data_IF_282182810683
#
_entry.id   IF_282182810683
#
_cell.length_a   1.000
_cell.length_b   1.000
_cell.length_c   1.000
_cell.angle_alpha   90.00
_cell.angle_beta   90.00
_cell.angle_gamma   90.00
#
_symmetry.space_group_name_H-M   'P 1'
#
loop_
_entity.id
_entity.type
_entity.pdbx_description
1 polymer ?
#
# COMPACT_ATOMS: atom_id res chain seq x y z
N UNK A 1 32.05 -8.01 -7.26
CA UNK A 1 30.81 -8.95 -8.14
C UNK A 1 30.16 -8.09 -6.92
N UNK A 2 29.47 -7.33 -6.45
CA UNK A 2 28.45 -6.99 -5.77
C UNK A 2 27.43 -7.78 -5.94
N UNK A 3 26.30 -8.75 -5.22
CA UNK A 3 25.38 -9.38 -5.63
C UNK A 3 24.01 -7.92 -5.32
N UNK A 4 23.68 -7.35 -6.70
CA UNK A 4 22.61 -6.90 -6.02
C UNK A 4 21.21 -7.92 -5.99
N UNK A 5 20.91 -7.28 -4.38
CA UNK A 5 20.23 -8.06 -4.27
C UNK A 5 18.70 -7.47 -4.77
N UNK A 6 18.26 -7.73 -5.85
CA UNK A 6 16.88 -7.71 -6.16
C UNK A 6 15.98 -8.18 -5.31
N UNK A 7 15.48 -7.35 -4.43
CA UNK A 7 14.41 -8.02 -3.55
C UNK A 7 13.16 -8.66 -4.53
N UNK A 8 13.34 -9.79 -4.60
CA UNK A 8 12.30 -10.59 -5.54
C UNK A 8 10.97 -10.15 -4.90
N UNK A 9 9.37 -10.79 -5.89
CA UNK A 9 8.57 -10.11 -5.37
C UNK A 9 7.93 -11.60 -4.15
N UNK A 10 8.99 -12.42 -3.86
CA UNK A 10 8.38 -13.13 -3.26
C UNK A 10 9.16 -13.38 -1.66
N UNK A 11 10.48 -12.67 -1.74
CA UNK A 11 11.44 -11.87 -0.68
C UNK A 11 10.38 -10.55 -0.39
N UNK A 12 9.70 -9.79 -1.02
CA UNK A 12 8.73 -8.98 -0.67
C UNK A 12 7.61 -9.51 0.46
N UNK A 13 6.95 -10.35 -0.44
CA UNK A 13 5.49 -11.04 0.34
C UNK A 13 5.88 -11.73 1.55
N UNK A 14 7.28 -12.58 1.61
CA UNK A 14 7.85 -13.08 3.05
C UNK A 14 8.11 -11.97 3.98
N UNK A 15 8.24 -10.65 3.92
CA UNK A 15 8.80 -9.67 4.49
C UNK A 15 7.67 -9.25 5.18
N UNK A 16 6.72 -8.84 3.83
CA UNK A 16 5.34 -8.28 4.77
C UNK A 16 4.80 -9.22 5.54
N UNK A 17 4.36 -10.76 5.16
CA UNK A 17 4.41 -11.53 6.26
C UNK A 17 4.78 -11.55 7.27
N UNK A 18 6.06 -11.57 7.63
CA UNK A 18 6.80 -11.09 8.92
C UNK A 18 6.63 -10.60 9.60
N UNK A 19 6.22 -8.84 9.10
CA UNK A 19 5.92 -8.07 9.69
C UNK A 19 4.31 -7.94 10.39
N UNK A 20 3.75 -8.18 9.69
CA UNK A 20 2.59 -8.45 10.09
C UNK A 20 2.34 -9.41 11.69
N UNK A 21 3.26 -10.54 11.02
CA UNK A 21 3.20 -11.55 12.14
C UNK A 21 4.22 -11.24 13.15
N UNK A 22 5.15 -9.93 13.24
CA UNK A 22 6.22 -9.69 14.57
C UNK A 22 5.95 -9.36 15.78
N UNK A 23 4.59 -8.52 15.85
CA UNK A 23 4.08 -8.24 16.71
C UNK A 23 2.98 -8.75 17.58
N UNK A 24 2.15 -10.01 16.37
CA UNK A 24 1.13 -10.43 17.05
C UNK A 24 1.11 -11.42 18.15
N UNK A 25 2.66 -11.89 18.22
CA UNK A 25 2.53 -13.06 19.29
C UNK A 25 1.58 -14.22 19.24
N UNK A 26 1.79 -15.47 20.38
CA UNK A 26 0.96 -16.53 20.21
C UNK A 26 -0.71 -16.37 20.46
N UNK A 27 -1.10 -15.49 20.92
CA UNK A 27 -2.61 -15.28 20.91
C UNK A 27 -2.60 -13.52 20.18
N UNK A 28 -3.31 -14.04 18.82
CA UNK A 28 -3.36 -12.84 17.88
C UNK A 28 -4.47 -11.77 18.89
N UNK A 29 -4.21 -10.72 19.41
CA UNK A 29 -5.19 -10.01 19.46
C UNK A 29 -5.47 -8.93 18.29
N UNK A 30 -6.65 -8.73 17.51
CA UNK A 30 -7.10 -8.13 16.65
C UNK A 30 -7.02 -6.59 16.52
N UNK A 31 -6.44 -6.13 17.88
CA UNK A 31 -6.18 -4.47 18.11
C UNK A 31 -4.58 -4.75 17.95
N UNK A 32 -3.94 -5.69 18.40
CA UNK A 32 -2.45 -5.25 18.00
C UNK A 32 -2.23 -5.65 16.54
N UNK A 33 -2.85 -6.40 15.91
CA UNK A 33 -2.40 -6.95 14.25
C UNK A 33 -3.23 -5.54 13.43
N UNK A 34 -4.47 -4.91 13.95
CA UNK A 34 -5.00 -3.39 13.12
C UNK A 34 -4.24 -2.74 13.54
N UNK A 35 -3.32 -2.53 14.73
CA UNK A 35 -2.34 -1.33 14.91
C UNK A 35 -1.00 -1.48 14.13
N UNK A 36 -0.93 -3.20 13.76
CA UNK A 36 0.81 -3.11 13.35
C UNK A 36 0.24 -3.33 11.91
N UNK A 37 -1.02 -3.29 11.20
CA UNK A 37 -0.98 -3.23 9.90
C UNK A 37 -1.28 -1.54 8.96
N UNK A 38 -1.89 -0.95 10.64
CA UNK A 38 -2.13 0.69 10.42
C UNK A 38 -0.53 1.34 10.60
N UNK A 39 0.36 1.14 11.01
CA UNK A 39 1.60 1.30 11.28
C UNK A 39 2.94 1.05 10.11
N UNK A 40 2.36 -0.16 9.05
CA UNK A 40 2.88 -0.17 7.92
C UNK A 40 2.37 0.75 7.04
N UNK A 41 0.92 0.73 6.90
CA UNK A 41 0.24 1.74 5.79
C UNK A 41 0.27 3.24 6.23
N UNK A 42 1.05 3.57 7.10
CA UNK A 42 1.01 5.31 7.72
C UNK A 42 2.33 5.25 7.61
N UNK A 43 3.68 4.50 7.17
CA UNK A 43 5.20 4.05 6.55
C UNK A 43 5.17 4.47 4.80
N UNK A 44 3.98 3.16 4.64
CA UNK A 44 4.28 3.00 3.34
C UNK A 44 3.66 4.57 2.36
N UNK A 45 2.65 4.75 3.52
CA UNK A 45 1.95 6.18 2.86
C UNK A 45 2.85 7.37 2.87
N UNK A 46 3.67 7.68 4.08
CA UNK A 46 4.88 8.58 4.19
C UNK A 46 6.09 8.48 3.42
N UNK A 47 6.03 7.23 2.76
CA UNK A 47 7.12 7.46 1.34
C UNK A 47 6.64 7.58 0.30
N UNK A 48 5.47 7.10 0.01
CA UNK A 48 5.04 7.16 -1.52
C UNK A 48 3.93 8.28 -1.33
N UNK A 49 3.53 9.23 -0.78
CA UNK A 49 2.76 10.29 -1.25
C UNK A 49 3.68 11.07 -1.96
N UNK A 50 5.12 11.57 -1.33
CA UNK A 50 5.71 12.46 -2.10
C UNK A 50 6.41 12.33 -3.21
N UNK A 51 6.39 11.10 -3.65
CA UNK A 51 6.26 10.52 -4.90
C UNK A 51 5.42 10.53 -6.62
N UNK A 52 3.98 10.42 -5.52
CA UNK A 52 2.84 10.10 -6.68
C UNK A 52 2.05 11.15 -5.92
N UNK A 53 2.25 11.92 -5.11
CA UNK A 53 0.78 12.78 -4.36
C UNK A 53 0.11 11.86 -3.95
N UNK A 54 -0.82 12.65 -2.76
CA UNK A 54 -1.98 12.17 -2.02
C UNK A 54 -3.02 11.77 -2.44
N UNK A 55 -3.83 12.38 -3.76
CA UNK A 55 -4.61 11.83 -4.89
C UNK A 55 -4.35 10.24 -5.39
N UNK A 56 -2.83 10.76 -5.87
CA UNK A 56 -2.33 8.94 -6.48
C UNK A 56 -2.53 7.63 -5.18
N UNK A 57 -2.04 7.89 -4.25
CA UNK A 57 -2.12 7.34 -3.09
C UNK A 57 -3.57 7.02 -2.94
N UNK A 58 -4.65 7.87 -2.98
CA UNK A 58 -5.70 7.50 -2.23
C UNK A 58 -6.33 6.54 -3.49
N UNK A 59 -6.22 6.77 -4.84
CA UNK A 59 -6.61 6.29 -5.87
C UNK A 59 -5.91 4.97 -6.29
N UNK A 60 -4.59 4.64 -5.74
CA UNK A 60 -4.05 2.71 -5.50
C UNK A 60 -4.63 2.22 -4.50
N UNK A 61 -4.43 2.93 -3.40
CA UNK A 61 -5.38 2.51 -1.98
C UNK A 61 -6.90 2.10 -2.32
N UNK A 62 -7.71 2.68 -2.75
CA UNK A 62 -9.11 2.30 -3.18
C UNK A 62 -8.93 1.07 -4.45
N UNK A 63 -8.00 1.16 -5.46
CA UNK A 63 -7.91 0.05 -6.23
C UNK A 63 -7.66 -0.91 -5.43
N UNK A 64 -6.15 -0.77 -4.81
CA UNK A 64 -6.25 -2.31 -3.50
C UNK A 64 -7.04 -2.65 -3.07
N UNK A 65 -7.95 -2.08 -2.63
CA UNK A 65 -8.66 -2.57 -1.82
C UNK A 65 -10.00 -3.10 -2.58
N UNK A 66 -10.38 -2.64 -3.84
CA UNK A 66 -11.18 -3.17 -5.03
C UNK A 66 -10.21 -4.59 -5.54
N UNK A 67 -9.04 -4.74 -5.17
CA UNK A 67 -8.57 -5.54 -6.09
C UNK A 67 -8.49 -7.23 -4.87
N UNK A 68 -8.53 -6.59 -3.62
CA UNK A 68 -8.39 -7.78 -2.56
C UNK A 68 -9.70 -8.30 -1.88
N UNK A 69 -10.95 -7.29 -2.60
CA UNK A 69 -12.15 -7.33 -2.07
C UNK A 69 -13.09 -8.60 -1.99
N UNK A 70 -12.44 -9.85 -3.56
CA UNK A 70 -13.18 -11.39 -3.34
C UNK A 70 -12.27 -11.90 -2.23
N UNK A 71 -11.31 -11.66 -1.27
CA UNK A 71 -10.22 -12.53 -0.76
C UNK A 71 -10.95 -12.14 0.75
N UNK A 72 -11.41 -10.72 0.58
CA UNK A 72 -11.13 -10.25 2.09
C UNK A 72 -13.09 -9.36 2.00
N UNK A 73 -13.72 -9.97 2.33
CA UNK A 73 -15.41 -9.83 2.22
C UNK A 73 -15.65 -9.24 2.82
N UNK A 74 -14.99 -8.44 4.52
CA UNK A 74 -15.24 -7.85 5.53
C UNK A 74 -14.63 -6.26 5.35
N UNK A 75 -14.01 -6.45 3.84
CA UNK A 75 -13.53 -4.29 4.05
C UNK A 75 -14.71 -3.65 3.28
N UNK A 76 -14.71 -2.42 3.84
CA UNK A 76 -15.56 -1.70 3.62
C UNK A 76 -15.44 -0.99 2.43
N UNK A 77 -16.17 -0.89 1.58
CA UNK A 77 -15.84 -0.09 0.11
C UNK A 77 -15.54 0.83 0.55
N UNK A 78 -14.16 1.43 -0.32
CA UNK A 78 -13.53 2.78 -0.28
C UNK A 78 -14.62 3.78 -1.25
N UNK A 79 -15.36 4.47 -0.47
CA UNK A 79 -15.48 5.95 -1.61
C UNK A 79 -14.27 6.86 -1.83
N UNK A 80 -14.42 7.44 -3.59
CA UNK A 80 -13.14 8.68 -4.05
C UNK A 80 -13.41 9.62 -3.25
N UNK A 81 -12.25 9.92 -2.62
CA UNK A 81 -12.25 11.30 -1.95
C UNK A 81 -11.80 11.64 -0.64
N UNK A 82 -11.94 10.28 0.21
CA UNK A 82 -11.58 10.09 1.56
C UNK A 82 -10.23 10.58 1.84
N UNK A 83 -10.08 11.45 3.03
CA UNK A 83 -8.36 11.88 3.31
C UNK A 83 -7.88 10.44 3.93
N UNK A 84 -6.79 10.32 3.54
CA UNK A 84 -5.82 9.26 4.28
C UNK A 84 -5.73 9.17 5.01
N UNK A 85 -6.40 9.90 6.29
CA UNK A 85 -6.60 9.72 7.67
C UNK A 85 -8.02 8.20 8.13
N UNK A 86 -8.90 8.72 7.11
CA UNK A 86 -10.46 8.44 7.48
C UNK A 86 -10.18 7.33 6.74
N UNK A 87 -9.50 7.05 5.49
CA UNK A 87 -9.25 5.56 5.22
C UNK A 87 -8.31 4.96 5.85
N UNK A 88 -7.39 4.71 6.33
CA UNK A 88 -6.79 4.02 7.47
C UNK A 88 -7.56 3.77 8.77
N UNK A 89 -8.08 4.87 9.21
CA UNK A 89 -9.35 5.22 10.58
C UNK A 89 -10.44 3.34 10.54
N UNK A 90 -10.97 3.38 8.63
CA UNK A 90 -11.51 2.62 8.36
C UNK A 90 -11.27 1.31 8.27
N UNK A 91 -10.33 1.60 7.48
CA UNK A 91 -8.99 0.05 7.49
C UNK A 91 -8.75 -0.51 9.51
N UNK A 92 -8.60 0.51 10.20
CA UNK A 92 -8.28 -0.25 11.63
C UNK A 92 -9.68 -0.73 12.00
N UNK A 93 -10.60 -0.61 12.19
CA UNK A 93 -11.94 -0.80 12.59
C UNK A 93 -12.51 -2.19 11.35
N UNK A 94 -12.18 -1.87 10.06
CA UNK A 94 -12.54 -3.65 9.66
C UNK A 94 -11.79 -4.63 10.08
N UNK A 95 -10.28 -4.74 10.03
CA UNK A 95 -9.60 -5.61 10.70
C UNK A 95 -10.28 -5.99 12.18
N UNK A 96 -10.49 -4.58 13.09
CA UNK A 96 -11.02 -5.19 14.66
C UNK A 96 -12.00 -5.67 14.48
N UNK A 97 -13.02 -6.15 13.52
CA UNK A 97 -14.45 -6.46 12.98
C UNK A 97 -13.77 -7.66 12.48
N UNK A 98 -13.02 -8.07 12.41
CA UNK A 98 -12.84 -9.90 11.31
C UNK A 98 -11.84 -10.51 12.38
N UNK A 99 -12.48 -11.70 12.19
CA UNK A 99 -11.43 -13.09 13.21
C UNK A 99 -10.00 -13.08 12.90
N UNK A 100 -9.12 -12.89 13.86
CA UNK A 100 -7.68 -12.83 13.71
C UNK A 100 -7.30 -13.33 12.63
N UNK A 101 -6.99 -14.55 12.30
CA UNK A 101 -7.16 -15.16 10.94
C UNK A 101 -7.42 -14.73 9.95
N UNK A 102 -8.28 -14.17 9.67
CA UNK A 102 -9.06 -13.83 8.52
C UNK A 102 -8.32 -12.19 8.09
N UNK A 103 -8.28 -11.14 9.53
CA UNK A 103 -7.23 -10.06 9.63
C UNK A 103 -6.29 -10.19 9.10
N UNK A 104 -5.23 -10.95 9.55
CA UNK A 104 -3.76 -11.24 8.88
C UNK A 104 -4.37 -11.65 7.57
N UNK A 105 -5.02 -12.49 7.33
CA UNK A 105 -4.83 -12.85 5.39
C UNK A 105 -5.33 -11.86 5.08
N UNK A 106 -5.97 -11.08 5.34
CA UNK A 106 -6.56 -9.86 4.72
C UNK A 106 -5.62 -8.63 4.64
N UNK A 107 -4.95 -8.70 6.27
CA UNK A 107 -3.87 -7.05 5.78
C UNK A 107 -2.40 -7.82 4.86
N UNK A 108 -2.41 -9.19 4.90
CA UNK A 108 -1.37 -9.82 3.87
C UNK A 108 -1.48 -9.23 2.39
N UNK A 109 -2.85 -9.74 1.82
CA UNK A 109 -3.44 -9.35 0.56
C UNK A 109 -3.37 -8.33 0.15
N UNK A 110 -4.00 -7.14 0.81
CA UNK A 110 -3.94 -6.24 1.02
C UNK A 110 -2.79 -5.14 0.88
N UNK A 111 -1.97 -5.61 1.43
CA UNK A 111 -0.39 -4.74 1.46
C UNK A 111 0.25 -5.32 0.10
N UNK A 112 -0.08 -7.03 -0.61
CA UNK A 112 0.44 -7.50 -1.08
C UNK A 112 0.05 -6.40 -2.79
N UNK A 113 -0.60 -7.02 -3.04
CA UNK A 113 -2.44 -6.23 -3.66
C UNK A 113 -1.10 -4.30 -4.23
N UNK A 114 -1.25 -3.77 -3.14
CA UNK A 114 -0.69 -2.61 -2.96
C UNK A 114 0.48 -2.53 -3.43
N UNK A 115 1.69 -2.89 -2.79
CA UNK A 115 3.13 -3.17 -3.28
C UNK A 115 3.00 -3.66 -5.26
N UNK A 116 2.08 -4.63 -5.18
CA UNK A 116 2.17 -4.93 -6.67
C UNK A 116 1.74 -3.84 -7.90
N UNK A 117 0.92 -3.52 -7.43
CA UNK A 117 0.23 -2.21 -8.49
C UNK A 117 1.51 -0.82 -8.06
N UNK A 118 2.38 -0.74 -7.33
CA UNK A 118 3.12 0.24 -7.19
C UNK A 118 4.15 -0.06 -7.85
N UNK A 119 4.80 -1.86 -7.77
CA UNK A 119 5.27 -2.03 -8.93
C UNK A 119 5.21 -1.96 -10.50
N UNK A 120 3.82 -2.22 -10.50
CA UNK A 120 3.65 -1.88 -12.15
C UNK A 120 3.57 -0.90 -12.62
N UNK A 121 3.14 0.47 -11.74
CA UNK A 121 3.28 1.89 -11.65
C UNK A 121 4.66 2.37 -11.83
N UNK A 122 5.99 1.92 -11.37
CA UNK A 122 7.13 2.17 -11.41
C UNK A 122 7.06 2.66 -12.79
N UNK A 123 7.32 1.74 -13.85
CA UNK A 123 7.68 2.00 -14.76
C UNK A 123 6.85 2.86 -15.77
N UNK A 124 5.34 2.91 -15.58
CA UNK A 124 5.04 4.27 -16.43
C UNK A 124 4.72 5.23 -15.73
N UNK A 125 4.76 6.15 -14.44
CA UNK A 125 5.23 6.82 -13.83
C UNK A 125 6.42 7.57 -13.83
N UNK A 126 7.55 6.39 -13.87
CA UNK A 126 9.08 7.20 -14.41
C UNK A 126 9.23 7.41 -15.85
N UNK A 127 8.43 6.86 -16.59
CA UNK A 127 8.52 7.53 -18.12
C UNK A 127 7.18 8.35 -17.64
N UNK A 128 6.10 8.81 -17.55
CA UNK A 128 5.36 9.92 -17.72
C UNK A 128 6.08 11.05 -16.59
N UNK A 129 6.96 10.93 -15.61
CA UNK A 129 7.93 12.03 -15.26
C UNK A 129 9.44 12.35 -15.82
N UNK A 130 9.63 11.36 -16.73
CA UNK A 130 10.86 11.45 -17.37
C UNK A 130 10.23 12.82 -18.64
N UNK A 131 9.11 12.30 -19.14
CA UNK A 131 7.88 12.96 -20.66
C UNK A 131 7.98 14.28 -19.99
N UNK A 132 7.39 14.22 -19.06
CA UNK A 132 6.96 15.46 -18.39
C UNK A 132 8.04 16.77 -17.89
N UNK A 133 9.24 16.10 -17.24
CA UNK A 133 10.73 17.17 -16.98
C UNK A 133 10.82 17.38 -18.55
N UNK A 134 11.39 16.72 -19.53
CA UNK A 134 11.69 16.80 -20.91
C UNK A 134 10.91 17.50 -21.76
N UNK A 135 9.17 17.41 -21.36
CA UNK A 135 8.97 18.61 -22.19
C UNK A 135 8.63 19.79 -21.17
N UNK A 136 8.18 20.14 -19.69
CA UNK A 136 8.21 21.25 -19.21
C UNK A 136 9.78 22.22 -19.53
N UNK A 137 10.81 21.48 -19.39
CA UNK A 137 12.43 21.78 -19.88
C UNK A 137 12.38 22.51 -21.20
N UNK A 138 11.43 22.12 -21.85
CA UNK A 138 12.31 22.78 -23.65
C UNK A 138 10.83 24.27 -23.31
N UNK A 139 9.97 24.67 -22.64
CA UNK A 139 8.98 25.85 -22.74
C UNK A 139 9.55 27.01 -21.66
N UNK A 140 11.13 27.10 -21.50
CA UNK A 140 11.79 28.19 -20.92
C UNK A 140 12.72 28.48 -22.19
N UNK A 141 12.96 28.50 -23.09
CA UNK A 141 13.80 29.30 -24.15
C UNK A 141 13.09 29.93 -25.35
N UNK A 142 12.69 31.28 -25.16
CA UNK A 142 12.90 32.26 -25.67
C UNK A 142 11.70 33.57 -25.57
N UNK A 143 12.37 34.34 -24.78
CA UNK A 143 11.57 35.87 -25.38
C UNK A 143 12.73 36.75 -24.21
#
# INVERSE_FOLDING_TARGET
MHPQMTVTTEDRKQMISRLLTQKAGCVADPNVLAEQVLWLWEQVAFHLTPLIGVSGFQSLYARALHLAAPDCPGFSAVLPGKSIDLLFHTLKEDLRALEPGVAESCGNVLLNTFTDLVESMIGEVLMAQILRSAWVGQSHGNS
#
